data_IF_983391708256
#
_entry.id   IF_983391708256
#
_cell.length_a   1.000
_cell.length_b   1.000
_cell.length_c   1.000
_cell.angle_alpha   90.00
_cell.angle_beta   90.00
_cell.angle_gamma   90.00
#
_symmetry.space_group_name_H-M   'P 1'
#
loop_
_entity.id
_entity.type
_entity.pdbx_description
1 polymer ?
#
# COMPACT_ATOMS: atom_id res chain seq x y z
N UNK A 1 -7.89 11.43 -17.77
CA UNK A 1 -7.70 11.06 -19.14
C UNK A 1 -7.23 9.61 -18.72
N UNK A 2 -7.34 8.49 -19.06
CA UNK A 2 -6.18 7.19 -19.21
C UNK A 2 -4.91 7.59 -19.92
N UNK A 3 -3.97 6.74 -19.51
CA UNK A 3 -2.69 7.53 -20.01
C UNK A 3 -2.24 5.56 -20.39
N UNK A 4 -1.57 5.51 -21.64
CA UNK A 4 -0.87 4.36 -21.92
C UNK A 4 0.24 4.10 -22.10
N UNK A 5 0.77 3.62 -20.88
CA UNK A 5 2.18 3.42 -20.10
C UNK A 5 3.31 2.39 -21.35
N UNK A 6 2.33 1.24 -21.49
CA UNK A 6 2.75 0.13 -22.49
C UNK A 6 1.47 -0.55 -23.75
N UNK A 7 2.01 -1.31 -24.24
CA UNK A 7 0.80 -1.56 -25.50
C UNK A 7 -0.66 -2.44 -24.66
N UNK A 8 0.12 -2.92 -23.43
CA UNK A 8 -1.13 -3.34 -22.62
C UNK A 8 -1.27 -3.09 -20.84
N UNK A 9 -0.29 -1.78 -20.91
CA UNK A 9 -0.63 -1.18 -19.45
C UNK A 9 -1.12 -0.48 -19.43
N UNK A 10 -2.45 0.74 -19.00
CA UNK A 10 -3.01 2.31 -19.16
C UNK A 10 -3.25 2.33 -17.86
N UNK A 11 -2.64 3.23 -17.52
CA UNK A 11 -3.15 4.06 -16.17
C UNK A 11 -4.54 5.00 -16.27
N UNK A 12 -5.82 4.06 -15.09
CA UNK A 12 -6.88 4.60 -15.07
C UNK A 12 -6.62 6.09 -13.73
N UNK A 13 -5.68 7.09 -14.01
CA UNK A 13 -5.91 7.90 -12.97
C UNK A 13 -7.11 8.98 -13.01
N UNK A 14 -7.46 9.27 -11.59
CA UNK A 14 -8.76 9.94 -11.53
C UNK A 14 -8.47 10.60 -10.37
N UNK A 15 -8.19 12.66 -10.71
CA UNK A 15 -8.57 13.44 -10.14
C UNK A 15 -9.55 13.65 -9.29
N UNK A 16 -9.40 13.70 -7.94
CA UNK A 16 -10.98 13.67 -6.99
C UNK A 16 -11.04 14.91 -6.54
N UNK A 17 -12.17 15.66 -6.80
CA UNK A 17 -12.26 16.62 -5.91
C UNK A 17 -12.14 17.20 -4.67
N UNK A 18 -12.51 16.17 -4.14
CA UNK A 18 -12.58 15.70 -2.89
C UNK A 18 -11.15 15.86 -1.87
N UNK A 19 -10.30 14.92 -2.54
CA UNK A 19 -9.22 14.35 -2.39
C UNK A 19 -8.32 15.26 -1.77
N UNK A 20 -7.61 15.33 -0.21
CA UNK A 20 -6.65 16.76 -0.30
C UNK A 20 -5.05 16.80 -0.30
N UNK A 21 -5.04 15.20 -1.21
CA UNK A 21 -3.93 15.32 -1.41
C UNK A 21 -3.13 15.37 -3.05
N UNK A 22 -2.26 15.57 -3.83
CA UNK A 22 -2.32 15.56 -4.90
C UNK A 22 -1.66 14.35 -5.60
N UNK A 23 -1.86 12.94 -5.15
CA UNK A 23 -1.39 11.78 -5.54
C UNK A 23 -2.76 10.81 -4.84
N UNK A 24 -4.22 11.18 -5.65
CA UNK A 24 -5.10 9.59 -5.25
C UNK A 24 -4.67 8.45 -5.86
N UNK A 25 -5.11 7.37 -4.87
CA UNK A 25 -4.95 6.17 -5.74
C UNK A 25 -4.86 5.92 -7.18
N UNK A 26 -3.87 5.19 -7.38
CA UNK A 26 -3.79 4.70 -8.78
C UNK A 26 -4.33 3.36 -9.21
N UNK A 27 -4.36 3.48 -10.17
CA UNK A 27 -5.85 2.28 -10.36
C UNK A 27 -5.12 2.04 -12.22
N UNK A 28 -4.67 0.74 -12.14
CA UNK A 28 -4.42 0.55 -13.62
C UNK A 28 -4.95 -0.42 -13.89
N UNK A 29 -5.01 -0.38 -15.50
CA UNK A 29 -5.76 -1.61 -16.58
C UNK A 29 -4.24 -2.49 -17.10
N UNK A 30 -4.44 -3.69 -17.13
CA UNK A 30 -3.40 -4.67 -17.94
C UNK A 30 -5.10 -5.49 -19.04
N UNK A 31 -4.86 -4.90 -20.29
CA UNK A 31 -5.49 -6.06 -21.39
C UNK A 31 -4.78 -6.64 -22.52
N UNK A 32 -4.93 -7.90 -22.91
CA UNK A 32 -5.02 -8.66 -24.48
C UNK A 32 -5.92 -9.46 -24.66
N UNK A 33 -5.97 -10.03 -25.86
CA UNK A 33 -7.08 -10.75 -26.62
C UNK A 33 -8.15 -10.60 -26.28
N UNK A 34 -8.71 -9.93 -25.61
CA UNK A 34 -10.00 -9.36 -25.47
C UNK A 34 -10.58 -9.27 -23.89
N UNK A 35 -9.16 -9.96 -23.17
CA UNK A 35 -9.25 -9.69 -21.08
C UNK A 35 -8.95 -8.76 -20.96
N UNK A 36 -9.37 -7.93 -19.57
CA UNK A 36 -8.96 -7.01 -18.92
C UNK A 36 -8.62 -7.77 -17.55
N UNK A 37 -7.09 -6.86 -16.98
CA UNK A 37 -7.47 -6.92 -15.10
C UNK A 37 -7.05 -5.39 -14.94
N UNK A 38 -7.84 -4.92 -13.44
CA UNK A 38 -7.36 -3.64 -13.02
C UNK A 38 -6.85 -4.70 -11.50
N UNK A 39 -5.28 -3.53 -11.66
CA UNK A 39 -4.53 -3.27 -10.45
C UNK A 39 -5.70 -2.23 -9.34
N UNK A 40 -5.72 -2.85 -8.26
CA UNK A 40 -6.09 -1.68 -7.13
C UNK A 40 -8.15 -1.66 -7.54
N UNK A 41 -9.09 -1.07 -7.20
CA UNK A 41 -10.24 -0.52 -7.49
C UNK A 41 -10.41 1.16 -6.90
N UNK A 42 -9.59 1.81 -6.38
CA UNK A 42 -9.73 3.24 -5.72
C UNK A 42 -10.86 3.04 -4.87
N UNK A 43 -11.29 3.77 -4.64
CA UNK A 43 -12.39 4.36 -3.54
C UNK A 43 -13.73 4.23 -3.86
N UNK A 44 -15.08 3.31 -3.50
CA UNK A 44 -15.81 3.45 -3.88
C UNK A 44 -17.04 4.71 -4.07
N UNK A 45 -16.53 6.06 -3.80
CA UNK A 45 -17.65 7.11 -4.01
C UNK A 45 -17.74 7.09 -5.12
N UNK A 46 -18.72 7.90 -5.77
CA UNK A 46 -19.33 8.35 -7.43
C UNK A 46 -18.57 8.80 -8.35
N UNK A 47 -18.10 9.21 -8.09
CA UNK A 47 -16.47 10.15 -8.60
C UNK A 47 -15.46 8.96 -9.17
N UNK A 48 -14.99 8.59 -8.32
CA UNK A 48 -13.53 7.79 -8.44
C UNK A 48 -14.46 6.60 -9.52
N UNK A 49 -16.02 5.93 -9.04
CA UNK A 49 -16.55 4.94 -9.78
C UNK A 49 -16.87 5.42 -11.30
N UNK A 50 -17.44 6.44 -10.91
CA UNK A 50 -18.36 6.88 -12.58
C UNK A 50 -17.11 7.16 -13.53
N UNK A 51 -16.11 7.82 -12.76
CA UNK A 51 -15.01 8.16 -14.15
C UNK A 51 -14.09 6.82 -14.55
N UNK A 52 -13.75 5.87 -13.51
CA UNK A 52 -13.29 4.42 -14.21
C UNK A 52 -13.75 3.81 -14.89
N UNK A 53 -15.56 3.83 -14.87
CA UNK A 53 -16.23 2.92 -15.55
C UNK A 53 -16.52 3.70 -17.09
N UNK A 54 -16.57 5.07 -17.06
CA UNK A 54 -16.12 5.57 -18.20
C UNK A 54 -15.20 5.79 -18.97
N UNK A 55 -13.91 5.61 -18.14
CA UNK A 55 -12.63 5.00 -18.97
C UNK A 55 -12.20 3.88 -19.50
N UNK A 56 -13.06 2.68 -18.63
CA UNK A 56 -12.96 1.26 -19.80
C UNK A 56 -13.94 1.32 -20.73
N UNK A 57 -15.37 1.70 -20.64
CA UNK A 57 -16.17 1.95 -22.03
C UNK A 57 -15.22 2.92 -22.74
N UNK A 58 -14.79 3.91 -22.85
CA UNK A 58 -14.11 4.65 -24.01
C UNK A 58 -13.02 3.95 -24.06
N UNK A 59 -12.06 3.20 -23.63
CA UNK A 59 -11.17 2.06 -23.81
C UNK A 59 -11.66 0.86 -24.66
N UNK A 60 -13.00 0.95 -24.83
CA UNK A 60 -13.51 -0.53 -25.35
C UNK A 60 -13.37 -1.83 -24.84
N UNK A 61 -13.23 -1.74 -23.90
CA UNK A 61 -12.90 -3.03 -22.15
C UNK A 61 -14.16 -3.57 -22.14
N UNK A 62 -14.03 -4.82 -22.88
CA UNK A 62 -15.72 -5.51 -23.01
C UNK A 62 -15.41 -6.80 -21.53
N UNK A 63 -14.18 -7.00 -21.37
CA UNK A 63 -14.56 -7.89 -20.28
C UNK A 63 -13.09 -7.86 -18.85
N UNK A 64 -13.62 -7.55 -17.90
CA UNK A 64 -12.62 -7.55 -17.20
C UNK A 64 -12.52 -9.26 -16.42
N UNK A 65 -11.53 -9.63 -16.28
CA UNK A 65 -11.63 -11.00 -15.74
C UNK A 65 -10.93 -11.19 -14.50
N UNK A 66 -10.06 -10.27 -13.54
CA UNK A 66 -9.81 -9.60 -12.61
C UNK A 66 -9.76 -8.38 -11.92
N UNK A 67 -10.04 -7.73 -10.68
CA UNK A 67 -9.69 -6.86 -10.04
C UNK A 67 -8.41 -7.51 -8.64
N UNK A 68 -7.59 -7.11 -9.18
CA UNK A 68 -6.20 -7.68 -8.47
C UNK A 68 -6.21 -6.18 -7.26
N UNK A 69 -6.43 -6.87 -5.78
CA UNK A 69 -6.09 -5.83 -4.99
C UNK A 69 -5.23 -6.04 -4.55
N UNK A 70 -3.86 -5.06 -4.32
CA UNK A 70 -2.48 -5.32 -3.64
C UNK A 70 -2.54 -5.23 -2.38
N UNK A 71 -3.75 -4.78 -1.40
CA UNK A 71 -3.52 -4.74 0.32
C UNK A 71 -5.07 -4.28 0.34
N UNK A 72 -5.41 -4.21 1.67
CA UNK A 72 -6.90 -3.75 2.28
C UNK A 72 -7.28 -2.61 2.37
N UNK A 73 -5.96 -1.66 2.08
CA UNK A 73 -6.57 -0.18 2.68
C UNK A 73 -7.78 -0.01 1.47
N UNK A 74 -8.52 1.05 1.98
CA UNK A 74 -9.68 1.15 1.65
C UNK A 74 -9.75 2.70 0.36
N UNK A 75 -8.84 2.96 -0.06
CA UNK A 75 -8.22 3.80 -1.11
C UNK A 75 -8.20 2.45 -2.47
N UNK A 76 -7.27 1.63 -1.87
CA UNK A 76 -7.45 0.24 -3.15
C UNK A 76 -8.19 -0.67 -3.05
N UNK A 77 -9.31 -0.73 -1.97
CA UNK A 77 -10.04 -1.59 -2.08
C UNK A 77 -11.58 -1.68 -1.74
N UNK A 78 -11.97 -0.09 -1.70
CA UNK A 78 -13.51 -0.19 -1.74
C UNK A 78 -13.96 0.16 -2.51
N UNK A 79 -13.66 0.27 -3.57
CA UNK A 79 -14.25 -0.16 -4.93
C UNK A 79 -14.64 -1.24 -5.71
N UNK A 80 -14.01 -2.34 -5.20
CA UNK A 80 -13.43 -3.70 -5.18
C UNK A 80 -15.03 -4.61 -5.96
N UNK A 81 -16.17 -4.43 -4.71
CA UNK A 81 -17.36 -4.59 -4.44
C UNK A 81 -18.34 -4.17 -5.59
N UNK A 82 -18.21 -3.14 -5.90
CA UNK A 82 -18.69 -2.01 -7.27
C UNK A 82 -18.16 -2.32 -8.20
N UNK A 83 -17.32 -2.52 -8.75
CA UNK A 83 -16.61 -2.48 -9.64
C UNK A 83 -17.01 -4.12 -10.14
N UNK A 84 -16.69 -4.96 -9.24
CA UNK A 84 -17.39 -6.37 -9.57
C UNK A 84 -18.92 -6.71 -9.98
N UNK A 85 -19.73 -6.26 -9.30
CA UNK A 85 -21.14 -5.81 -9.75
C UNK A 85 -21.20 -5.38 -11.08
N UNK A 86 -20.96 -4.28 -11.48
CA UNK A 86 -20.97 -3.78 -12.83
C UNK A 86 -20.13 -4.92 -13.96
N UNK A 87 -19.27 -5.38 -13.52
CA UNK A 87 -18.12 -5.89 -14.50
C UNK A 87 -18.19 -7.44 -14.60
N UNK A 88 -18.99 -8.23 -13.45
CA UNK A 88 -18.49 -9.69 -13.52
C UNK A 88 -17.53 -10.24 -13.05
N UNK A 89 -16.35 -9.28 -12.67
CA UNK A 89 -14.79 -9.65 -12.47
C UNK A 89 -15.09 -10.53 -11.23
N UNK A 90 -14.07 -11.24 -11.38
CA UNK A 90 -13.36 -12.15 -9.79
C UNK A 90 -12.22 -11.07 -9.48
N UNK A 91 -12.78 -10.58 -7.84
CA UNK A 91 -11.42 -10.44 -7.34
C UNK A 91 -10.24 -11.46 -6.77
N UNK A 92 -9.09 -10.75 -6.88
CA UNK A 92 -8.17 -11.35 -6.07
C UNK A 92 -7.16 -10.84 -5.11
N UNK A 93 -7.15 -11.55 -4.17
CA UNK A 93 -6.25 -11.06 -3.39
C UNK A 93 -5.03 -11.73 -2.95
N UNK A 94 -4.33 -11.26 -1.88
CA UNK A 94 -3.35 -12.52 -1.04
C UNK A 94 -3.94 -13.26 0.32
N UNK A 95 -3.68 -14.24 0.25
CA UNK A 95 -4.49 -15.20 1.33
C UNK A 95 -4.56 -14.54 2.74
N UNK A 96 -3.27 -14.18 2.87
CA UNK A 96 -3.08 -13.02 4.50
C UNK A 96 -3.39 -11.77 4.57
N UNK A 97 -3.85 -11.47 3.26
CA UNK A 97 -4.56 -9.88 3.70
C UNK A 97 -6.15 -10.00 4.13
N UNK A 98 -6.97 -10.85 3.39
CA UNK A 98 -8.18 -11.05 3.48
C UNK A 98 -8.73 -11.07 5.22
N UNK A 99 -7.99 -11.96 5.69
CA UNK A 99 -8.48 -11.24 7.58
C UNK A 99 -8.23 -9.77 7.80
N UNK A 100 -7.46 -9.15 7.34
CA UNK A 100 -7.03 -7.58 7.25
C UNK A 100 -8.65 -6.95 6.67
N UNK A 101 -9.45 -7.09 5.75
CA UNK A 101 -9.89 -6.42 4.66
C UNK A 101 -11.32 -6.81 5.66
N UNK A 102 -11.35 -7.86 5.92
CA UNK A 102 -12.42 -8.47 6.74
C UNK A 102 -12.99 -8.05 8.40
N UNK A 103 -11.90 -7.73 8.68
CA UNK A 103 -12.02 -7.13 10.21
C UNK A 103 -11.55 -5.69 10.32
N UNK A 104 -12.37 -4.72 9.86
CA UNK A 104 -12.33 -3.35 9.43
C UNK A 104 -11.93 -2.52 10.96
N UNK A 105 -11.66 -3.34 11.76
CA UNK A 105 -11.72 -2.78 13.37
C UNK A 105 -10.58 -3.41 13.50
N UNK A 106 -9.83 -4.14 12.95
CA UNK A 106 -8.43 -4.40 13.59
C UNK A 106 -7.39 -3.52 12.74
N UNK A 107 -7.30 -2.75 12.14
CA UNK A 107 -6.78 -1.78 11.87
C UNK A 107 -6.66 -0.39 13.15
N UNK A 108 -7.76 -0.81 13.72
CA UNK A 108 -7.57 0.02 15.11
C UNK A 108 -6.41 -0.60 16.42
N UNK A 109 -5.41 -0.20 16.08
CA UNK A 109 -3.89 -0.37 17.00
C UNK A 109 -4.28 0.84 17.29
N UNK A 110 -3.25 1.67 18.17
CA UNK A 110 -2.45 2.82 19.36
C UNK A 110 -1.95 3.85 17.45
N UNK A 111 -2.65 3.56 16.52
CA UNK A 111 -2.73 4.62 14.96
C UNK A 111 -3.50 4.70 14.64
N UNK A 112 -4.63 4.85 15.26
CA UNK A 112 -5.79 5.55 14.08
C UNK A 112 -6.38 6.98 14.26
N UNK A 113 -6.66 7.51 12.86
CA UNK A 113 -6.79 8.73 12.88
C UNK A 113 -7.29 9.60 14.61
N UNK A 114 -6.90 10.47 15.23
CA UNK A 114 -7.09 11.24 16.32
C UNK A 114 -8.84 11.17 16.17
N UNK A 115 -9.11 11.36 17.72
CA UNK A 115 -10.53 11.71 17.74
C UNK A 115 -10.51 12.93 17.44
N UNK A 116 -10.00 14.15 17.74
CA UNK A 116 -10.45 15.44 17.45
C UNK A 116 -9.94 15.88 15.73
N UNK A 117 -9.91 14.29 14.92
CA UNK A 117 -10.28 14.30 13.39
C UNK A 117 -11.57 13.57 13.11
N UNK A 118 -12.54 14.00 13.89
CA UNK A 118 -13.81 13.30 13.66
C UNK A 118 -14.59 12.78 12.49
N UNK A 119 -14.61 13.72 11.70
CA UNK A 119 -15.12 14.05 9.74
C UNK A 119 -14.17 12.63 9.15
N UNK A 120 -12.93 12.62 9.32
CA UNK A 120 -12.27 11.93 8.76
C UNK A 120 -12.28 10.71 9.43
N UNK A 121 -12.11 10.31 10.45
CA UNK A 121 -12.59 8.84 11.37
C UNK A 121 -14.04 8.08 10.78
N UNK A 122 -15.12 8.87 10.63
CA UNK A 122 -15.84 8.42 10.44
C UNK A 122 -16.11 8.23 8.91
N UNK A 123 -15.56 9.38 8.08
CA UNK A 123 -15.85 9.25 6.50
C UNK A 123 -14.26 7.56 5.94
N UNK A 124 -13.45 7.72 6.68
CA UNK A 124 -12.19 6.47 6.87
C UNK A 124 -13.68 4.77 7.07
N UNK A 125 -14.11 5.09 8.22
CA UNK A 125 -15.39 3.73 8.96
C UNK A 125 -15.82 3.57 7.51
N UNK A 126 -16.78 4.52 6.82
CA UNK A 126 -17.46 4.38 5.84
C UNK A 126 -16.95 3.49 4.97
N UNK A 127 -15.73 3.43 4.27
CA UNK A 127 -14.83 3.26 3.52
C UNK A 127 -14.24 1.56 3.48
N UNK A 128 -14.06 1.70 5.10
CA UNK A 128 -13.79 0.00 5.42
C UNK A 128 -14.67 -0.83 5.51
N UNK A 129 -16.13 0.00 5.50
CA UNK A 129 -17.10 -1.16 5.48
C UNK A 129 -17.56 -1.45 4.19
N UNK A 130 -17.09 -0.53 3.13
CA UNK A 130 -17.13 -0.48 1.67
C UNK A 130 -16.06 -1.72 1.23
N UNK A 131 -14.62 -1.19 1.77
CA UNK A 131 -13.31 -2.09 1.70
C UNK A 131 -14.09 -4.12 2.00
N UNK A 132 -14.63 -4.01 2.92
CA UNK A 132 -15.24 -5.29 3.71
C UNK A 132 -15.77 -6.39 2.60
N UNK A 133 -16.74 -5.55 1.74
CA UNK A 133 -17.61 -5.84 1.17
C UNK A 133 -16.85 -7.03 0.06
N UNK A 134 -15.63 -6.65 -0.74
CA UNK A 134 -14.66 -7.00 -1.60
C UNK A 134 -14.14 -8.29 -1.57
N UNK A 135 -14.82 -9.15 -0.68
CA UNK A 135 -14.65 -10.51 -0.88
C UNK A 135 -13.62 -11.34 -1.53
N UNK A 136 -12.53 -11.98 -1.45
CA UNK A 136 -11.80 -12.32 -2.40
C UNK A 136 -12.68 -13.54 -3.35
N UNK A 137 -12.66 -13.54 -4.68
CA UNK A 137 -13.24 -14.99 -5.22
C UNK A 137 -11.71 -15.70 -5.47
N UNK A 138 -10.51 -15.66 -5.72
CA UNK A 138 -9.47 -15.65 -5.29
C UNK A 138 -8.59 -15.68 -4.62
N UNK A 139 -7.90 -16.32 -4.01
CA UNK A 139 -6.90 -16.28 -3.11
C UNK A 139 -5.25 -16.81 -3.64
N UNK A 140 -4.02 -15.74 -3.72
CA UNK A 140 -2.99 -16.15 -3.96
C UNK A 140 -2.39 -15.88 -3.00
N UNK A 141 -1.06 -16.54 -3.68
CA UNK A 141 0.47 -16.72 -2.54
C UNK A 141 1.30 -15.88 -3.25
N UNK A 142 2.23 -16.40 -3.25
CA UNK A 142 3.71 -15.55 -3.67
C UNK A 142 4.41 -16.62 -4.85
N UNK A 143 4.55 -16.14 -5.85
CA UNK A 143 4.71 -17.07 -7.40
C UNK A 143 3.37 -17.28 -7.89
N UNK A 144 2.43 -17.43 -7.49
CA UNK A 144 1.27 -17.79 -8.35
C UNK A 144 1.10 -17.04 -9.64
N UNK A 145 0.50 -17.44 -10.25
CA UNK A 145 0.55 -17.10 -11.84
C UNK A 145 -1.09 -16.85 -12.37
N UNK A 146 -1.71 -15.34 -12.30
CA UNK A 146 -2.78 -15.27 -13.20
C UNK A 146 -2.22 -14.75 -14.70
N UNK A 147 -3.49 -15.06 -15.39
CA UNK A 147 -2.93 -14.89 -17.17
C UNK A 147 -4.23 -13.78 -17.38
N UNK A 148 -4.09 -12.71 -18.40
CA UNK A 148 -5.13 -12.06 -19.15
C UNK A 148 -4.43 -12.11 -20.77
N UNK A 149 -5.66 -13.09 -21.06
CA UNK A 149 -5.07 -12.91 -22.62
C UNK A 149 -3.23 -13.57 -22.53
N UNK A 150 -2.85 -13.78 -22.99
CA UNK A 150 -1.45 -14.29 -23.48
C UNK A 150 -0.53 -13.75 -22.41
N UNK A 151 -0.59 -12.65 -21.70
CA UNK A 151 0.16 -12.01 -20.30
C UNK A 151 0.05 -12.82 -19.53
N UNK A 152 1.42 -12.63 -18.50
CA UNK A 152 1.59 -13.73 -17.22
C UNK A 152 1.52 -12.96 -16.19
N UNK A 153 0.98 -12.92 -15.53
CA UNK A 153 1.14 -11.49 -14.26
C UNK A 153 1.82 -12.72 -12.70
N UNK A 154 3.00 -12.32 -12.28
CA UNK A 154 3.14 -12.71 -11.55
C UNK A 154 2.72 -12.31 -10.05
N UNK A 155 2.16 -13.27 -9.31
CA UNK A 155 1.63 -12.33 -7.65
C UNK A 155 3.02 -12.74 -7.00
N UNK A 156 3.76 -11.33 -6.73
CA UNK A 156 4.79 -11.23 -5.81
C UNK A 156 4.40 -10.73 -3.96
N UNK A 157 4.22 -11.82 -3.29
CA UNK A 157 3.86 -11.48 -1.66
C UNK A 157 4.97 -10.87 -1.46
N UNK A 158 5.10 -9.44 -0.93
CA UNK A 158 5.52 -8.32 -0.15
C UNK A 158 5.20 -7.54 0.96
N UNK A 159 5.24 -7.95 1.71
CA UNK A 159 4.76 -7.77 3.45
C UNK A 159 5.72 -6.79 4.04
N UNK A 160 5.36 -6.20 4.58
CA UNK A 160 5.28 -4.98 5.02
C UNK A 160 5.04 -3.54 5.64
N UNK A 161 4.33 -3.16 4.21
CA UNK A 161 2.90 -2.13 4.44
C UNK A 161 1.90 -2.32 5.27
N UNK A 162 2.04 -3.75 4.45
CA UNK A 162 0.46 -4.78 5.82
C UNK A 162 1.04 -6.04 5.41
N UNK A 163 0.38 -7.28 6.09
CA UNK A 163 1.23 -8.20 6.49
C UNK A 163 0.96 -9.50 4.88
N UNK A 164 -0.40 -9.34 4.17
CA UNK A 164 -0.74 -9.82 2.86
C UNK A 164 0.15 -9.33 1.56
N UNK A 165 0.67 -7.84 1.86
CA UNK A 165 0.79 -6.85 0.56
C UNK A 165 1.40 -7.72 -1.26
N UNK A 166 0.60 -7.52 -2.01
CA UNK A 166 0.70 -8.13 -2.92
C UNK A 166 1.26 -7.11 -3.76
N UNK A 167 2.50 -7.53 -4.58
CA UNK A 167 2.90 -6.91 -5.62
C UNK A 167 2.30 -7.90 -7.08
N UNK A 168 2.31 -7.08 -8.15
CA UNK A 168 1.98 -8.26 -9.06
C UNK A 168 3.53 -7.66 -10.79
N UNK A 169 3.86 -8.72 -10.95
CA UNK A 169 4.52 -8.41 -11.89
C UNK A 169 4.41 -8.91 -13.45
N UNK A 170 4.43 -8.05 -14.02
CA UNK A 170 3.84 -8.05 -15.60
C UNK A 170 5.06 -8.81 -16.54
N UNK A 171 5.40 -9.99 -16.48
CA UNK A 171 6.38 -10.89 -16.99
C UNK A 171 7.02 -10.04 -18.12
N UNK A 172 5.83 -10.30 -19.55
CA UNK A 172 6.34 -10.00 -20.43
C UNK A 172 6.71 -8.52 -21.16
N UNK A 173 6.19 -7.65 -20.15
CA UNK A 173 6.76 -6.14 -20.50
C UNK A 173 7.09 -5.51 -19.38
N UNK A 174 7.88 -6.35 -18.03
CA UNK A 174 8.48 -6.54 -16.90
C UNK A 174 8.41 -4.79 -16.43
N UNK A 175 7.20 -4.88 -16.15
CA UNK A 175 6.21 -3.87 -15.36
C UNK A 175 5.88 -4.41 -14.11
N UNK A 176 6.44 -4.08 -12.90
CA UNK A 176 5.89 -3.96 -11.48
C UNK A 176 5.06 -3.40 -11.03
N UNK A 177 3.63 -3.87 -10.31
CA UNK A 177 2.83 -2.72 -9.57
C UNK A 177 3.26 -3.23 -8.18
N UNK A 178 3.40 -1.83 -7.99
CA UNK A 178 4.01 -2.48 -6.31
C UNK A 178 2.99 -2.00 -5.22
N UNK A 179 1.49 -1.29 -5.86
CA UNK A 179 0.67 -1.11 -4.48
C UNK A 179 1.71 0.06 -4.01
N UNK A 180 1.49 0.33 -2.34
CA UNK A 180 1.99 1.05 -1.36
C UNK A 180 3.72 0.48 -0.83
N UNK A 181 3.89 -0.90 -1.33
CA UNK A 181 5.46 -0.52 -0.77
C UNK A 181 6.23 0.49 -1.74
N UNK A 182 6.15 0.87 -2.76
CA UNK A 182 6.73 1.80 -3.32
C UNK A 182 5.97 2.71 -3.91
N UNK A 183 6.10 3.95 -3.15
CA UNK A 183 5.28 5.20 -4.00
C UNK A 183 6.11 5.35 -4.89
N UNK A 184 5.37 6.71 -5.90
CA UNK A 184 6.17 7.31 -6.61
C UNK A 184 6.74 8.59 -6.14
N UNK A 185 6.06 9.28 -5.56
CA UNK A 185 6.59 10.28 -4.64
C UNK A 185 6.71 10.19 -3.05
N UNK A 186 7.86 10.68 -2.49
CA UNK A 186 8.23 9.68 -0.70
C UNK A 186 8.33 8.85 -0.79
N UNK A 187 7.71 8.08 0.51
CA UNK A 187 7.77 7.22 1.38
C UNK A 187 6.30 6.18 1.78
N UNK A 188 6.61 5.27 1.70
CA UNK A 188 5.14 4.12 2.18
C UNK A 188 4.78 4.74 4.07
N UNK A 189 4.12 4.65 4.34
CA UNK A 189 3.92 4.90 5.93
C UNK A 189 3.72 2.77 6.02
N UNK A 190 4.38 2.61 7.20
CA UNK A 190 5.00 1.86 7.65
C UNK A 190 4.59 1.46 9.12
N UNK A 191 3.77 0.70 9.14
CA UNK A 191 3.12 0.37 10.95
C UNK A 191 3.99 -0.76 11.69
N UNK A 192 4.09 -0.38 13.07
CA UNK A 192 4.72 -1.46 13.56
C UNK A 192 3.36 -3.22 14.02
N UNK A 193 4.17 -4.29 14.42
CA UNK A 193 3.22 -5.08 14.06
C UNK A 193 1.86 -4.79 14.81
N UNK A 194 1.36 -5.62 14.34
CA UNK A 194 0.94 -7.04 13.46
C UNK A 194 0.37 -6.47 12.18
N UNK A 195 -0.12 -5.04 12.17
CA UNK A 195 -0.31 -4.44 10.82
C UNK A 195 0.59 -4.38 9.76
N UNK A 196 1.20 -3.45 10.14
CA UNK A 196 2.64 -3.84 9.13
C UNK A 196 4.38 -4.04 9.80
N UNK A 197 5.59 -4.14 9.11
CA UNK A 197 6.32 -4.48 9.70
C UNK A 197 7.71 -4.24 9.00
N UNK A 198 8.83 -3.34 9.72
CA UNK A 198 9.73 -3.10 8.92
C UNK A 198 10.94 -3.68 8.32
N UNK A 199 10.60 -4.55 9.29
CA UNK A 199 12.10 -5.87 8.56
C UNK A 199 11.90 -6.17 7.71
N UNK A 200 10.15 -7.36 7.53
CA UNK A 200 9.56 -7.29 6.55
C UNK A 200 10.00 -6.28 5.09
N UNK A 201 9.64 -5.00 5.07
CA UNK A 201 9.37 -4.23 4.05
C UNK A 201 10.80 -3.90 3.88
N UNK A 202 11.78 -3.97 4.28
CA UNK A 202 13.32 -4.22 3.87
C UNK A 202 13.50 -5.28 3.17
N UNK A 203 12.73 -6.53 3.60
CA UNK A 203 13.34 -7.49 2.92
C UNK A 203 12.29 -7.82 1.74
N UNK A 204 10.95 -6.96 1.33
CA UNK A 204 10.17 -7.10 0.52
C UNK A 204 10.85 -6.44 -0.80
N UNK A 205 11.40 -5.04 -0.19
CA UNK A 205 12.06 -4.24 -1.39
C UNK A 205 13.34 -4.81 -1.61
N UNK A 206 13.98 -5.86 -1.14
CA UNK A 206 15.25 -6.11 -1.62
C UNK A 206 14.62 -7.50 -2.79
N UNK A 207 13.88 -7.98 -2.35
CA UNK A 207 12.99 -9.02 -3.30
C UNK A 207 12.56 -8.11 -4.86
N UNK A 208 11.72 -7.21 -4.44
CA UNK A 208 11.85 -6.48 -5.80
C UNK A 208 12.70 -6.11 -6.67
N UNK A 209 13.75 -5.87 -6.01
CA UNK A 209 14.94 -5.65 -6.79
C UNK A 209 15.50 -6.45 -7.97
N UNK A 210 15.26 -7.84 -7.33
CA UNK A 210 15.58 -9.26 -7.66
C UNK A 210 14.60 -9.24 -9.00
N UNK A 211 13.20 -8.65 -9.41
CA UNK A 211 12.85 -9.01 -10.08
C UNK A 211 13.18 -8.23 -11.91
N UNK A 212 14.15 -7.23 -11.07
CA UNK A 212 14.93 -6.52 -12.51
C UNK A 212 13.64 -5.71 -12.85
N UNK A 213 12.37 -5.39 -12.29
CA UNK A 213 11.27 -4.69 -13.53
C UNK A 213 12.24 -3.33 -14.27
N UNK A 214 12.02 -3.02 -15.23
CA UNK A 214 12.02 -2.09 -16.27
C UNK A 214 11.43 -0.87 -15.72
N UNK A 215 9.81 -0.88 -15.33
CA UNK A 215 9.23 0.06 -15.11
C UNK A 215 8.27 -0.61 -13.60
N UNK A 216 7.94 0.56 -12.90
CA UNK A 216 7.14 -0.03 -11.26
C UNK A 216 6.31 1.25 -11.79
N UNK A 217 4.82 0.71 -11.33
CA UNK A 217 3.87 1.01 -11.19
C UNK A 217 3.29 1.25 -9.88
N UNK A 218 3.03 2.69 -9.15
CA UNK A 218 3.01 3.06 -7.80
C UNK A 218 1.65 2.59 -7.30
N UNK A 219 0.91 2.54 -5.83
CA UNK A 219 -0.29 2.75 -5.58
C UNK A 219 -0.54 4.21 -6.08
N UNK A 220 0.52 4.92 -5.39
CA UNK A 220 0.08 6.64 -5.63
C UNK A 220 1.26 7.16 -6.15
N UNK A 221 1.01 8.44 -6.68
CA UNK A 221 2.05 9.32 -7.30
C UNK A 221 2.55 8.35 -8.64
N UNK A 222 3.13 9.17 -9.38
CA UNK A 222 3.84 8.80 -10.94
C UNK A 222 4.40 7.67 -11.28
N UNK A 223 4.79 7.37 -12.22
CA UNK A 223 5.24 6.37 -12.95
C UNK A 223 7.02 6.25 -12.61
N UNK A 224 7.55 5.22 -11.98
CA UNK A 224 9.10 5.29 -11.71
C UNK A 224 9.48 4.62 -13.00
N UNK A 225 10.82 5.32 -13.57
CA UNK A 225 11.20 4.34 -14.60
C UNK A 225 12.84 3.92 -14.85
N UNK A 226 13.01 4.16 -12.91
CA UNK A 226 14.15 3.33 -12.49
C UNK A 226 14.07 3.37 -11.37
N UNK A 227 13.36 1.74 -11.38
CA UNK A 227 12.59 1.32 -10.15
C UNK A 227 13.96 0.76 -9.00
N UNK A 228 14.98 0.04 -9.55
CA UNK A 228 16.15 -0.16 -8.75
C UNK A 228 16.88 0.60 -7.93
N UNK A 229 16.97 1.62 -8.57
CA UNK A 229 17.20 3.10 -8.03
C UNK A 229 16.59 3.85 -6.54
N UNK A 230 15.17 3.67 -7.37
CA UNK A 230 14.17 4.40 -6.06
C UNK A 230 13.85 3.60 -4.66
N UNK A 231 13.68 1.83 -5.43
CA UNK A 231 13.94 1.20 -4.47
C UNK A 231 15.34 0.95 -3.46
N UNK A 232 16.42 1.38 -3.74
CA UNK A 232 17.57 1.39 -3.13
C UNK A 232 17.29 3.00 -2.18
N UNK A 233 16.98 4.18 -2.33
CA UNK A 233 17.01 5.21 -2.25
C UNK A 233 16.07 4.99 -0.70
N UNK A 234 14.83 3.93 -1.08
CA UNK A 234 13.71 3.60 -0.01
C UNK A 234 14.56 3.00 1.05
N UNK A 235 15.11 1.60 0.42
CA UNK A 235 16.71 1.33 1.53
C UNK A 235 17.28 1.90 2.26
N UNK A 236 17.80 2.88 1.63
CA UNK A 236 18.91 3.63 2.17
C UNK A 236 17.99 4.93 3.25
N UNK A 237 17.33 5.24 2.67
CA UNK A 237 16.47 6.28 3.68
C UNK A 237 15.73 5.52 4.96
N UNK A 238 15.63 4.05 4.86
CA UNK A 238 15.23 3.32 6.42
C UNK A 238 16.47 3.18 7.26
N UNK A 239 17.34 2.93 6.69
CA UNK A 239 18.55 2.41 7.02
C UNK A 239 19.44 4.09 7.84
N UNK A 240 19.09 5.01 7.11
CA UNK A 240 19.18 6.26 7.94
C UNK A 240 18.49 6.81 9.08
N UNK A 241 17.10 6.15 8.97
CA UNK A 241 16.00 6.90 9.80
C UNK A 241 16.08 5.82 11.16
N UNK A 242 16.77 4.28 10.92
CA UNK A 242 17.20 3.68 11.62
C UNK A 242 18.09 4.01 12.92
N UNK A 243 19.12 4.51 12.19
CA UNK A 243 20.61 4.56 12.92
C UNK A 243 20.20 6.62 13.27
N UNK A 244 19.40 7.50 12.92
CA UNK A 244 18.99 8.17 13.55
C UNK A 244 18.47 8.22 15.20
N UNK A 245 17.31 7.02 14.84
CA UNK A 245 16.76 6.22 16.01
C UNK A 245 17.49 5.96 17.27
N UNK A 246 18.59 5.30 16.82
CA UNK A 246 19.45 4.75 17.69
C UNK A 246 20.02 5.14 18.58
N UNK A 247 20.76 6.85 17.71
CA UNK A 247 21.31 8.06 18.20
C UNK A 247 20.66 8.31 19.21
N UNK A 248 19.49 8.88 19.09
CA UNK A 248 18.51 9.46 19.81
C UNK A 248 18.19 9.14 20.91
N UNK A 249 18.24 7.37 20.79
CA UNK A 249 17.55 6.10 22.35
C UNK A 249 19.14 6.51 23.09
N UNK A 250 20.41 6.14 22.15
CA UNK A 250 21.54 6.57 23.19
C UNK A 250 21.69 7.53 23.88
N UNK A 251 21.22 8.53 23.32
CA UNK A 251 21.06 10.06 23.61
C UNK A 251 19.99 10.00 24.91
N UNK A 252 19.47 9.50 25.25
CA UNK A 252 18.48 9.29 26.35
C UNK A 252 17.02 9.43 26.02
N UNK A 253 16.46 9.34 24.87
CA UNK A 253 15.10 9.63 24.44
C UNK A 253 14.62 7.92 24.58
N UNK A 254 13.82 7.80 25.42
CA UNK A 254 12.61 6.67 25.37
C UNK A 254 11.73 6.06 25.27
N UNK A 255 10.76 7.02 24.32
CA UNK A 255 9.66 7.24 24.13
C UNK A 255 9.36 7.74 23.22
N UNK A 256 8.19 7.20 22.32
CA UNK A 256 8.15 7.08 20.50
C UNK A 256 7.77 9.17 20.32
N UNK A 257 6.85 9.55 21.74
CA UNK A 257 6.81 10.65 21.49
C UNK A 257 7.60 12.02 21.11
N UNK A 258 8.48 11.77 21.97
CA UNK A 258 10.12 12.59 22.18
C UNK A 258 10.94 12.55 21.08
N UNK A 259 10.92 10.63 20.36
CA UNK A 259 11.52 10.58 19.21
C UNK A 259 11.19 11.59 17.95
N UNK A 260 9.74 11.49 18.07
CA UNK A 260 8.82 12.03 16.91
C UNK A 260 9.35 13.64 16.78
N UNK A 261 9.35 14.01 18.05
CA UNK A 261 9.87 15.37 18.17
C UNK A 261 10.90 15.81 17.88
N UNK A 262 11.99 14.80 18.17
CA UNK A 262 13.29 15.25 17.86
C UNK A 262 13.21 14.88 16.36
N UNK A 263 13.25 14.19 15.47
CA UNK A 263 13.25 13.62 14.08
C UNK A 263 12.34 14.62 13.36
N UNK A 264 10.91 15.22 13.83
CA UNK A 264 10.18 16.02 12.79
C UNK A 264 9.85 17.17 13.63
N UNK A 265 10.74 18.18 14.14
CA UNK A 265 10.61 19.27 14.84
C UNK A 265 9.05 20.13 14.48
N UNK A 266 8.98 19.93 12.94
CA UNK A 266 7.27 21.10 12.91
C UNK A 266 6.24 20.26 11.72
N UNK A 267 6.69 18.88 11.98
CA UNK A 267 5.12 18.47 11.99
C UNK A 267 4.27 19.01 11.91
N UNK A 268 3.27 18.52 10.98
CA UNK A 268 1.64 18.97 10.83
C UNK A 268 0.83 17.79 12.27
N UNK A 269 0.50 18.71 13.11
CA UNK A 269 -0.14 17.82 14.32
C UNK A 269 -0.87 16.45 13.68
N UNK A 270 -1.90 16.57 12.46
CA UNK A 270 -2.38 15.54 11.83
C UNK A 270 -1.64 14.51 11.61
N UNK A 271 -0.34 14.60 11.30
CA UNK A 271 0.42 13.43 10.76
C UNK A 271 0.99 12.83 12.18
N UNK A 272 0.90 13.41 13.00
CA UNK A 272 1.98 12.94 14.45
C UNK A 272 1.41 11.44 14.61
N UNK A 273 0.05 11.15 14.40
CA UNK A 273 0.37 9.74 14.94
C UNK A 273 0.98 8.45 13.65
N UNK A 274 0.98 9.35 12.56
CA UNK A 274 1.65 8.48 11.50
C UNK A 274 2.98 8.38 11.68
N UNK A 275 3.89 9.53 12.03
CA UNK A 275 4.92 9.63 12.45
C UNK A 275 5.13 8.47 13.71
N UNK A 276 4.16 8.61 14.51
CA UNK A 276 4.52 7.78 15.83
C UNK A 276 4.46 6.17 15.28
N UNK A 277 3.82 5.85 14.26
CA UNK A 277 3.59 4.24 13.88
C UNK A 277 5.06 4.43 13.04
N UNK A 278 5.32 4.96 12.25
CA UNK A 278 6.93 4.94 11.88
C UNK A 278 7.86 4.86 12.43
N UNK A 279 7.82 5.76 13.70
CA UNK A 279 8.96 5.22 14.75
C UNK A 279 9.12 3.98 15.82
N UNK A 280 7.77 3.67 15.70
CA UNK A 280 7.14 2.48 16.32
C UNK A 280 8.07 0.75 15.82
N UNK A 281 7.69 1.07 14.45
CA UNK A 281 7.85 0.16 13.52
C UNK A 281 9.57 0.10 13.30
N UNK A 282 10.50 1.30 13.73
CA UNK A 282 11.89 0.83 13.71
C UNK A 282 12.13 0.56 14.98
N UNK A 283 11.77 0.91 15.68
CA UNK A 283 11.74 0.62 17.62
C UNK A 283 11.53 -1.02 17.72
N UNK A 284 10.77 -1.85 16.88
CA UNK A 284 10.36 -2.79 17.12
C UNK A 284 11.19 -4.20 15.91
N UNK A 285 11.91 -3.43 15.21
CA UNK A 285 12.54 -3.78 14.16
C UNK A 285 14.25 -4.13 14.80
N UNK A 286 14.41 -2.95 15.39
CA UNK A 286 15.86 -2.70 16.69
C UNK A 286 15.75 -3.89 17.72
N UNK A 287 14.32 -4.01 18.24
CA UNK A 287 14.05 -4.83 19.58
C UNK A 287 13.93 -6.34 18.76
N UNK A 288 13.56 -6.74 17.46
CA UNK A 288 13.88 -8.09 16.94
C UNK A 288 15.18 -8.55 16.52
N UNK A 289 16.23 -6.95 16.25
CA UNK A 289 17.92 -7.38 15.99
C UNK A 289 18.42 -7.72 16.96
N UNK A 290 18.11 -7.34 18.42
CA UNK A 290 18.43 -7.58 19.96
C UNK A 290 19.70 -6.37 20.09
N UNK A 291 19.02 -5.19 19.45
CA UNK A 291 19.81 -3.78 19.87
C UNK A 291 19.38 -2.78 21.18
N UNK A 292 18.01 -3.31 21.47
CA UNK A 292 17.62 -2.39 22.59
C UNK A 292 15.77 -3.23 22.56
N UNK A 293 15.79 -2.86 24.08
CA UNK A 293 14.50 -3.65 24.82
C UNK A 293 12.91 -2.92 24.97
N UNK A 294 11.99 -3.14 24.60
CA UNK A 294 10.82 -2.16 24.51
C UNK A 294 9.98 -2.94 25.70
N UNK A 295 9.30 -2.08 26.64
CA UNK A 295 7.84 -2.50 27.34
C UNK A 295 6.96 -1.47 26.83
N UNK A 296 5.91 -1.88 27.34
CA UNK A 296 4.24 -0.56 27.01
C UNK A 296 3.72 -1.52 25.57
N UNK A 297 2.44 -0.75 25.33
CA UNK A 297 2.19 -1.11 23.94
C UNK A 297 1.96 0.00 23.10
N UNK A 298 1.76 0.38 21.74
CA UNK A 298 1.26 1.12 21.04
C UNK A 298 1.90 3.10 21.48
N UNK A 299 1.28 3.76 21.51
CA UNK A 299 1.93 4.78 21.77
C UNK A 299 2.83 5.19 22.95
N UNK A 300 2.32 4.37 24.40
CA UNK A 300 3.25 4.26 25.47
C UNK A 300 4.51 2.87 25.22
N UNK A 301 4.73 2.97 24.49
CA UNK A 301 6.25 1.78 23.96
C UNK A 301 7.08 2.77 24.59
N UNK A 302 7.63 2.31 25.54
CA UNK A 302 9.13 3.41 25.81
C UNK A 302 10.46 1.96 25.54
N UNK A 303 11.55 2.53 25.61
CA UNK A 303 13.15 1.79 25.46
C UNK A 303 13.39 1.50 26.73
N UNK A 304 13.47 0.78 27.48
CA UNK A 304 14.38 0.30 28.60
C UNK A 304 15.41 -0.32 28.86
N UNK A 305 16.28 -0.76 27.90
CA UNK A 305 17.11 -1.08 27.72
C UNK A 305 17.59 -0.81 26.04
N UNK A 306 19.48 -0.32 26.11
CA UNK A 306 19.97 0.18 24.53
C UNK A 306 20.90 -0.42 24.57
#
# INVERSE_FOLDING_TARGET
MPIEITPHVTSLHVDLSWFPQPYPPNVWLIRDGGEAALIDSGFSDDESFNKRTEFLRDLGVAKIKYIIITHHHYDHSSGGQRLREATGAQIVMHRDEEPLLLSPESETGDFEIPEDQKEAREQAKKWRAEAAKAVPDVRVADGDLLNVGSLRLRCVHAPGHTAGHLCIFLEDERVLFAGDNVLGVGTAAIGPPPNGDMAEYVRSLRKMQTLDAELLAPGHGPLVREPNRKIQELIDHRRQREEQIASLVADGKRDAKSLVKAIYPELDKRLVWMATGQVLSHLHKLQAEGKLKLEGTGAETTVVEA
#
